data_IF_960273847556
#
_entry.id   IF_960273847556
#
_cell.length_a   1.000
_cell.length_b   1.000
_cell.length_c   1.000
_cell.angle_alpha   90.00
_cell.angle_beta   90.00
_cell.angle_gamma   90.00
#
_symmetry.space_group_name_H-M   'P 1'
#
loop_
_entity.id
_entity.type
_entity.pdbx_description
1 polymer ?
#
# COMPACT_ATOMS: atom_id res chain seq x y z
N UNK A 1 -16.04 -10.68 3.01
CA UNK A 1 -14.65 -9.49 3.03
C UNK A 1 -13.39 -10.35 3.45
N UNK A 2 -13.26 -11.40 3.49
CA UNK A 2 -12.19 -12.37 3.36
C UNK A 2 -12.16 -13.49 2.80
N UNK A 3 -11.63 -14.13 2.31
CA UNK A 3 -10.21 -13.95 2.16
C UNK A 3 -9.43 -12.76 1.52
N UNK A 4 -8.23 -12.47 1.40
CA UNK A 4 -7.75 -11.84 0.30
C UNK A 4 -6.74 -13.14 -0.44
N UNK A 5 -6.48 -12.46 -1.62
CA UNK A 5 -6.35 -13.68 -2.44
C UNK A 5 -4.35 -13.29 -3.15
N UNK A 6 -3.82 -14.74 -2.76
CA UNK A 6 -2.42 -14.38 -3.38
C UNK A 6 -2.08 -15.35 -4.72
N UNK A 7 -1.72 -14.81 -5.69
CA UNK A 7 -1.51 -15.49 -6.93
C UNK A 7 -0.03 -16.59 -6.64
N UNK A 8 0.00 -17.75 -6.77
CA UNK A 8 1.35 -18.49 -6.14
C UNK A 8 2.41 -18.12 -7.93
N UNK A 9 1.10 -18.34 -9.11
CA UNK A 9 1.92 -18.72 -10.27
C UNK A 9 2.37 -17.35 -10.49
N UNK A 10 1.83 -15.95 -9.98
CA UNK A 10 2.65 -14.90 -10.63
C UNK A 10 3.69 -14.20 -8.93
N UNK A 11 3.41 -14.82 -7.86
CA UNK A 11 4.50 -14.84 -7.23
C UNK A 11 5.65 -15.49 -7.76
N UNK A 12 5.48 -16.71 -7.50
CA UNK A 12 6.56 -17.59 -8.11
C UNK A 12 7.82 -16.98 -9.46
N UNK A 13 6.76 -16.14 -10.25
CA UNK A 13 7.46 -15.47 -11.29
C UNK A 13 8.25 -14.19 -10.46
N UNK A 14 7.81 -13.85 -9.70
CA UNK A 14 8.22 -12.25 -9.21
C UNK A 14 9.30 -12.39 -8.20
N UNK A 15 9.57 -13.13 -7.39
CA UNK A 15 9.97 -13.89 -5.99
C UNK A 15 11.31 -14.66 -6.50
N UNK A 16 12.25 -14.34 -7.45
CA UNK A 16 13.28 -15.34 -7.95
C UNK A 16 14.11 -14.65 -6.54
N UNK A 17 14.53 -16.08 -6.24
CA UNK A 17 15.72 -15.87 -5.63
C UNK A 17 17.74 -15.67 -6.07
N UNK A 18 18.66 -15.74 -5.18
CA UNK A 18 19.77 -16.03 -5.93
C UNK A 18 19.97 -16.84 -6.91
N UNK A 19 19.47 -18.41 -6.96
CA UNK A 19 19.80 -19.08 -7.57
C UNK A 19 18.55 -19.29 -8.29
N UNK A 20 18.01 -18.47 -8.86
CA UNK A 20 16.84 -18.86 -9.76
C UNK A 20 15.50 -19.08 -9.65
N UNK A 21 15.23 -19.83 -8.51
CA UNK A 21 14.22 -19.92 -7.67
C UNK A 21 13.31 -19.45 -7.37
N UNK A 22 11.67 -19.46 -8.46
CA UNK A 22 10.67 -18.89 -7.41
C UNK A 22 9.80 -19.13 -6.10
N UNK A 23 9.84 -18.41 -5.26
CA UNK A 23 9.10 -18.77 -4.04
C UNK A 23 7.55 -18.29 -4.13
N UNK A 24 6.62 -18.82 -3.20
CA UNK A 24 5.45 -18.45 -2.53
C UNK A 24 5.32 -18.40 -1.33
N UNK A 25 5.11 -17.21 -0.54
CA UNK A 25 4.52 -17.29 1.20
C UNK A 25 4.29 -16.14 1.10
N UNK A 26 3.86 -16.14 2.46
CA UNK A 26 2.67 -14.93 2.89
C UNK A 26 3.34 -13.55 2.86
N UNK A 27 2.48 -12.27 3.07
CA UNK A 27 3.10 -11.29 3.55
C UNK A 27 3.21 -11.02 5.13
N UNK A 28 4.05 -10.03 5.41
CA UNK A 28 4.20 -9.36 6.89
C UNK A 28 3.14 -8.47 6.91
N UNK A 29 2.15 -8.57 8.01
CA UNK A 29 0.87 -7.83 8.82
C UNK A 29 -0.12 -7.62 7.49
N UNK A 30 -0.22 -6.35 6.80
CA UNK A 30 -0.92 -6.26 5.69
C UNK A 30 -0.94 -6.61 4.82
N UNK A 31 0.85 -6.13 4.19
CA UNK A 31 1.12 -6.43 2.94
C UNK A 31 2.34 -6.14 2.51
N UNK A 32 3.24 -6.30 3.65
CA UNK A 32 4.45 -6.30 3.32
C UNK A 32 5.32 -7.70 2.93
N UNK A 33 5.59 -7.93 1.99
CA UNK A 33 6.78 -9.06 1.24
C UNK A 33 8.37 -9.28 1.88
N UNK A 34 8.62 -9.59 2.21
CA UNK A 34 10.21 -9.96 2.29
C UNK A 34 10.59 -10.51 0.81
N UNK A 35 12.01 -9.23 0.26
CA UNK A 35 12.75 -10.32 -0.69
C UNK A 35 12.82 -11.53 -0.61
N UNK A 36 12.99 -12.08 -1.85
CA UNK A 36 13.85 -13.61 -1.59
C UNK A 36 15.16 -13.54 -1.42
N UNK A 37 15.28 -14.40 0.07
CA UNK A 37 16.62 -14.65 0.40
C UNK A 37 17.36 -16.07 0.77
N UNK A 38 17.84 -16.24 0.52
CA UNK A 38 18.58 -17.84 1.03
C UNK A 38 19.71 -17.87 1.94
N UNK A 39 19.67 -18.67 3.01
CA UNK A 39 20.78 -18.30 3.77
C UNK A 39 22.36 -18.99 3.66
N UNK A 40 22.70 -19.07 4.89
CA UNK A 40 24.22 -19.89 4.76
C UNK A 40 24.31 -20.94 4.09
N UNK A 41 23.26 -22.28 4.06
CA UNK A 41 23.21 -23.34 3.36
C UNK A 41 22.60 -23.17 1.73
N UNK A 42 22.27 -22.08 1.57
CA UNK A 42 21.53 -22.09 0.09
C UNK A 42 20.01 -22.22 -0.10
N UNK A 43 19.17 -22.51 1.11
CA UNK A 43 18.59 -22.77 1.33
C UNK A 43 17.44 -21.19 1.26
N UNK A 44 16.05 -21.27 1.01
CA UNK A 44 15.22 -20.14 1.03
C UNK A 44 14.80 -20.39 2.82
N UNK A 45 14.60 -18.79 3.31
CA UNK A 45 14.29 -18.43 4.19
C UNK A 45 12.88 -17.26 4.57
N UNK A 46 11.82 -17.36 5.10
CA UNK A 46 10.81 -16.88 5.38
C UNK A 46 10.14 -16.06 6.38
N UNK A 47 10.24 -17.70 6.92
CA UNK A 47 9.73 -17.63 8.32
C UNK A 47 10.57 -17.05 9.43
N UNK A 48 10.41 -16.14 10.94
CA UNK A 48 11.23 -15.39 11.55
C UNK A 48 12.12 -14.61 10.82
N UNK A 49 11.93 -13.80 9.45
CA UNK A 49 12.32 -12.78 9.44
C UNK A 49 11.73 -11.58 9.56
N UNK A 50 12.16 -10.08 9.21
CA UNK A 50 11.72 -9.00 9.29
C UNK A 50 11.78 -7.93 9.11
N UNK A 51 11.08 -6.86 9.05
CA UNK A 51 11.33 -5.64 8.22
C UNK A 51 11.40 -4.57 9.73
N UNK A 52 12.38 -3.53 9.52
CA UNK A 52 13.08 -2.63 10.16
C UNK A 52 12.54 -1.29 10.38
N UNK A 53 11.48 -1.20 9.36
CA UNK A 53 10.59 -0.10 9.30
C UNK A 53 10.52 0.58 7.74
N UNK A 54 9.71 1.88 8.02
CA UNK A 54 9.37 2.18 6.54
C UNK A 54 9.50 3.55 7.11
N UNK A 55 9.82 4.44 5.59
CA UNK A 55 10.24 5.99 5.44
C UNK A 55 9.17 5.95 3.88
N UNK A 56 7.75 6.75 4.09
CA UNK A 56 7.10 7.05 2.80
C UNK A 56 7.39 8.52 2.18
N UNK A 57 8.04 8.18 0.66
CA UNK A 57 8.00 9.09 0.38
C UNK A 57 6.53 10.06 -0.06
N UNK A 58 6.27 11.06 -0.29
CA UNK A 58 4.83 11.28 -0.71
C UNK A 58 5.16 12.40 -2.81
N UNK A 59 5.19 11.49 -3.43
CA UNK A 59 5.14 11.62 -4.56
C UNK A 59 4.71 13.15 -5.59
N UNK A 60 3.32 13.05 -4.90
CA UNK A 60 2.40 14.59 -5.00
C UNK A 60 3.49 15.82 -4.64
N UNK A 61 4.02 15.80 -3.76
CA UNK A 61 4.84 16.97 -2.99
C UNK A 61 5.94 17.20 -4.51
N UNK A 62 6.43 15.58 -4.83
CA UNK A 62 7.43 15.98 -5.91
C UNK A 62 6.80 16.73 -7.36
N UNK A 63 5.79 15.96 -7.82
CA UNK A 63 4.93 16.49 -9.02
C UNK A 63 4.74 17.99 -8.78
N UNK A 64 3.94 18.64 -7.91
CA UNK A 64 3.43 19.82 -7.35
C UNK A 64 5.03 21.03 -7.07
N UNK A 65 6.09 20.23 -6.87
CA UNK A 65 7.24 21.09 -6.72
C UNK A 65 8.00 21.48 -7.80
N UNK A 66 7.77 20.73 -8.67
CA UNK A 66 8.30 20.56 -9.96
C UNK A 66 7.43 21.29 -10.78
N UNK A 67 6.12 21.51 -10.47
CA UNK A 67 5.45 22.80 -11.51
C UNK A 67 5.40 22.72 -13.14
N UNK A 68 5.67 21.01 -13.35
CA UNK A 68 5.17 20.82 -14.37
C UNK A 68 6.82 20.53 -15.47
N UNK A 69 8.13 21.17 -15.00
CA UNK A 69 8.92 21.08 -15.32
C UNK A 69 9.93 19.83 -15.00
N UNK A 70 9.90 18.99 -15.94
CA UNK A 70 10.64 17.65 -15.90
C UNK A 70 12.10 17.27 -15.80
N UNK A 71 12.94 18.49 -16.35
CA UNK A 71 14.27 18.55 -15.37
C UNK A 71 14.45 19.01 -13.86
N UNK A 72 13.62 19.52 -13.45
CA UNK A 72 13.50 20.42 -12.33
C UNK A 72 12.83 19.33 -10.96
N UNK A 73 11.44 18.04 -12.28
CA UNK A 73 11.10 17.07 -11.55
C UNK A 73 12.11 16.21 -10.82
N UNK A 74 13.10 15.55 -11.83
CA UNK A 74 13.86 14.83 -11.52
C UNK A 74 15.05 15.33 -10.51
N UNK A 75 15.41 16.43 -10.33
CA UNK A 75 16.15 17.20 -9.29
C UNK A 75 15.61 17.02 -8.17
N UNK A 76 14.23 16.98 -8.12
CA UNK A 76 13.65 17.01 -6.51
C UNK A 76 13.32 15.58 -6.03
N UNK A 77 13.06 15.01 -7.09
CA UNK A 77 13.13 13.56 -7.24
C UNK A 77 14.44 12.55 -6.02
N UNK A 78 15.35 13.40 -7.20
CA UNK A 78 16.87 13.14 -6.11
C UNK A 78 16.80 13.32 -4.83
N UNK A 79 16.83 14.82 -4.46
CA UNK A 79 16.80 15.20 -3.21
C UNK A 79 16.12 14.88 -1.75
N UNK A 80 14.41 14.05 -2.48
CA UNK A 80 13.58 13.48 -1.85
C UNK A 80 13.59 12.18 -1.24
N UNK A 81 14.75 11.24 -2.30
CA UNK A 81 14.99 10.19 -2.19
C UNK A 81 15.96 10.00 -1.17
N UNK A 82 17.25 10.96 -1.53
CA UNK A 82 18.09 11.23 -0.66
C UNK A 82 17.62 11.33 0.88
N UNK A 83 17.17 12.11 1.11
CA UNK A 83 16.19 12.50 2.67
C UNK A 83 15.65 11.51 2.79
N UNK A 84 14.82 10.53 2.27
CA UNK A 84 14.33 9.02 2.45
C UNK A 84 15.44 8.19 2.90
N UNK A 85 16.49 8.28 2.42
CA UNK A 85 17.42 6.99 2.48
C UNK A 85 18.05 7.62 3.89
N UNK A 86 18.59 8.62 4.62
CA UNK A 86 19.01 8.86 5.46
C UNK A 86 18.19 9.04 6.89
N UNK A 87 16.78 8.96 6.47
CA UNK A 87 15.68 9.10 7.43
C UNK A 87 15.54 7.30 7.89
N UNK A 88 15.37 6.57 6.65
CA UNK A 88 15.88 4.83 6.60
C UNK A 88 16.89 4.30 7.38
N UNK A 89 18.19 5.18 6.89
CA UNK A 89 19.63 4.94 7.73
C UNK A 89 19.50 5.24 9.04
N UNK A 90 18.88 6.63 9.69
CA UNK A 90 18.85 6.93 11.32
C UNK A 90 17.97 5.63 11.77
N UNK A 91 16.78 4.90 10.96
CA UNK A 91 16.24 4.11 11.70
C UNK A 91 16.76 2.38 11.70
N UNK A 92 17.52 2.02 10.67
CA UNK A 92 18.64 0.81 11.10
C UNK A 92 19.68 1.31 11.62
N UNK A 93 20.50 2.53 12.36
CA UNK A 93 21.33 2.64 12.95
C UNK A 93 20.90 2.40 14.40
N UNK A 94 19.91 3.02 14.48
CA UNK A 94 19.23 3.10 15.92
C UNK A 94 18.82 1.15 16.83
N UNK A 95 18.39 0.80 15.24
CA UNK A 95 18.65 -0.84 16.19
C UNK A 95 19.87 -1.52 16.24
N UNK A 96 21.24 -1.23 15.87
CA UNK A 96 22.95 -1.40 16.11
C UNK A 96 22.64 -1.62 17.56
N UNK A 97 23.65 -2.79 17.88
CA UNK A 97 23.44 -2.72 18.85
C UNK A 97 22.30 -3.74 19.98
N UNK A 98 21.38 -3.39 19.33
CA UNK A 98 20.40 -4.46 19.97
C UNK A 98 20.56 -5.28 20.62
N UNK A 99 20.50 -5.93 21.51
CA UNK A 99 20.57 -6.85 22.29
C UNK A 99 19.27 -8.10 23.03
N UNK A 100 19.19 -9.09 22.43
CA UNK A 100 18.30 -10.16 22.29
C UNK A 100 17.63 -9.98 23.77
N UNK A 101 17.80 -9.78 24.91
CA UNK A 101 16.98 -9.13 26.23
C UNK A 101 16.04 -8.08 25.59
N UNK A 102 16.47 -7.14 24.82
CA UNK A 102 15.20 -5.98 25.01
C UNK A 102 13.73 -7.10 24.30
N UNK A 103 13.53 -7.97 23.34
CA UNK A 103 12.39 -9.06 23.15
C UNK A 103 12.73 -9.79 23.26
N UNK A 104 12.82 -10.76 24.14
CA UNK A 104 13.32 -12.19 24.65
C UNK A 104 12.02 -13.21 23.36
N UNK A 105 11.26 -12.73 23.73
CA UNK A 105 10.02 -13.57 22.56
C UNK A 105 10.26 -13.53 20.94
N UNK A 106 10.80 -12.27 20.34
CA UNK A 106 11.49 -12.15 19.40
C UNK A 106 12.45 -13.25 19.19
N UNK A 107 13.71 -12.79 19.76
CA UNK A 107 15.07 -12.62 19.38
C UNK A 107 15.63 -14.11 20.74
N UNK A 108 14.67 -14.66 21.49
CA UNK A 108 15.48 -16.19 22.08
C UNK A 108 14.44 -17.28 21.79
N UNK A 109 13.65 -16.70 21.36
CA UNK A 109 12.57 -18.03 21.77
C UNK A 109 11.80 -17.99 20.36
N UNK A 110 11.85 -17.94 19.83
CA UNK A 110 12.19 -18.67 18.25
C UNK A 110 10.88 -17.65 17.42
N UNK A 111 10.06 -17.07 17.99
CA UNK A 111 9.38 -16.37 17.01
C UNK A 111 10.28 -15.26 15.48
N UNK A 112 11.70 -14.73 16.15
CA UNK A 112 12.02 -14.12 14.98
C UNK A 112 13.79 -15.33 14.88
N UNK A 113 14.35 -15.50 15.91
CA UNK A 113 15.21 -15.94 16.08
C UNK A 113 15.34 -16.79 17.35
N UNK A 114 16.70 -17.61 17.80
CA UNK A 114 17.28 -18.30 18.73
C UNK A 114 18.42 -17.88 18.92
N UNK A 115 18.42 -16.46 19.72
CA UNK A 115 19.91 -15.88 20.34
C UNK A 115 20.04 -16.30 21.90
N UNK A 116 20.95 -16.18 22.12
CA UNK A 116 21.54 -16.42 23.36
C UNK A 116 21.07 -15.08 23.99
N UNK A 117 21.09 -14.56 25.42
CA UNK A 117 21.28 -13.88 26.55
C UNK A 117 22.37 -12.96 26.24
N UNK A 118 22.33 -11.17 25.56
CA UNK A 118 23.18 -10.54 25.84
C UNK A 118 23.39 -10.70 24.26
N UNK A 119 23.16 -11.65 23.35
CA UNK A 119 23.78 -11.37 22.09
C UNK A 119 23.14 -10.26 21.35
N UNK A 120 23.74 -9.47 20.13
CA UNK A 120 23.17 -8.05 19.33
C UNK A 120 22.78 -9.01 18.06
N UNK A 121 21.63 -8.54 17.48
CA UNK A 121 20.91 -8.33 16.46
C UNK A 121 21.62 -8.32 15.18
N UNK A 122 22.75 -7.62 15.31
CA UNK A 122 23.22 -6.92 14.07
C UNK A 122 23.47 -7.77 12.96
N UNK A 123 24.24 -8.71 12.76
CA UNK A 123 24.33 -9.63 11.97
C UNK A 123 22.93 -9.90 11.11
N UNK A 124 21.52 -9.48 11.53
CA UNK A 124 20.38 -10.01 11.13
C UNK A 124 20.18 -8.49 10.45
N UNK A 125 20.85 -7.62 10.72
CA UNK A 125 20.14 -5.98 9.99
C UNK A 125 20.96 -5.94 8.73
N UNK A 126 21.89 -7.03 8.39
CA UNK A 126 22.29 -7.28 7.21
C UNK A 126 22.24 -8.20 6.38
N UNK A 127 22.93 -8.54 5.04
CA UNK A 127 22.74 -9.47 4.02
C UNK A 127 21.10 -10.11 3.45
N UNK A 128 20.23 -9.04 3.61
CA UNK A 128 19.23 -9.64 3.37
C UNK A 128 18.33 -10.24 4.15
N UNK A 129 18.85 -10.59 5.13
CA UNK A 129 17.90 -11.27 6.58
C UNK A 129 16.44 -10.44 6.89
N UNK A 130 16.80 -9.70 7.00
CA UNK A 130 15.59 -7.93 7.25
C UNK A 130 15.90 -7.40 6.09
N UNK A 131 14.51 -6.81 5.53
CA UNK A 131 13.98 -5.52 4.57
C UNK A 131 13.98 -4.30 5.52
N UNK A 132 14.00 -3.07 4.71
CA UNK A 132 13.76 -2.03 4.98
C UNK A 132 13.19 -1.05 3.72
N UNK A 133 11.90 -0.87 4.11
CA UNK A 133 11.18 -0.49 3.23
C UNK A 133 11.30 1.43 2.81
N UNK A 134 11.13 1.66 1.63
CA UNK A 134 10.92 2.57 1.22
C UNK A 134 9.49 3.22 0.50
N UNK A 135 8.71 3.48 1.39
CA UNK A 135 7.32 3.72 1.14
C UNK A 135 7.22 4.81 0.13
N UNK A 136 6.23 4.48 -0.61
CA UNK A 136 5.47 5.95 -1.79
C UNK A 136 3.96 5.44 -1.97
N UNK A 137 3.73 6.55 -2.17
CA UNK A 137 1.93 7.27 -2.32
C UNK A 137 1.51 8.41 -3.53
N UNK A 138 0.85 8.30 -3.54
CA UNK A 138 -0.14 9.36 -4.53
C UNK A 138 0.77 10.11 -6.10
N UNK A 139 0.93 8.26 -6.50
CA UNK A 139 1.63 8.08 -7.79
C UNK A 139 0.77 8.70 -8.73
N UNK A 140 -0.70 8.57 -8.81
CA UNK A 140 -1.60 9.12 -9.73
C UNK A 140 -1.33 10.81 -9.81
N UNK A 141 -1.99 11.02 -8.31
CA UNK A 141 -1.86 12.47 -8.38
C UNK A 141 -0.60 13.40 -8.76
N UNK A 142 0.72 12.59 -8.43
CA UNK A 142 2.50 12.80 -9.05
C UNK A 142 2.32 13.25 -10.74
N UNK A 143 1.69 11.90 -11.18
CA UNK A 143 1.59 11.94 -12.32
C UNK A 143 0.58 13.08 -13.38
N UNK A 144 -0.42 12.47 -12.31
CA UNK A 144 -1.34 13.87 -13.25
C UNK A 144 -1.21 15.67 -13.42
N UNK A 145 -0.48 15.82 -12.00
CA UNK A 145 0.23 17.09 -11.41
C UNK A 145 1.09 17.64 -13.02
N UNK A 146 1.88 16.47 -13.10
CA UNK A 146 3.24 16.46 -14.21
C UNK A 146 2.16 16.89 -15.25
N UNK A 147 1.57 15.96 -16.28
CA UNK A 147 1.03 15.95 -17.50
C UNK A 147 0.11 16.03 -17.56
N UNK A 148 -1.13 16.15 -16.84
CA UNK A 148 -2.47 16.18 -17.10
C UNK A 148 -2.50 15.07 -17.55
N UNK A 149 -2.21 13.81 -17.46
CA UNK A 149 -2.87 12.40 -17.59
C UNK A 149 -3.24 11.76 -16.47
N UNK A 150 -3.96 11.05 -17.08
CA UNK A 150 -4.40 10.23 -15.63
C UNK A 150 -3.50 8.55 -16.01
N UNK A 151 -3.45 7.80 -14.78
CA UNK A 151 -2.74 6.61 -14.36
C UNK A 151 -3.21 5.71 -16.06
N UNK A 152 -4.41 5.61 -15.98
CA UNK A 152 -5.27 4.86 -17.03
C UNK A 152 -5.05 5.19 -18.75
N UNK A 153 -4.16 6.50 -18.61
CA UNK A 153 -4.72 6.73 -20.06
C UNK A 153 -2.35 6.39 -20.64
N UNK A 154 -2.32 6.50 -21.78
CA UNK A 154 -1.04 5.34 -21.98
C UNK A 154 0.20 6.65 -21.69
N UNK A 155 0.29 7.65 -21.84
CA UNK A 155 1.37 8.19 -21.58
C UNK A 155 1.50 8.35 -20.09
N UNK A 156 0.31 8.74 -19.34
CA UNK A 156 0.47 8.81 -18.06
C UNK A 156 1.01 6.95 -16.93
N UNK A 157 0.23 6.19 -17.91
CA UNK A 157 1.01 4.30 -17.36
C UNK A 157 2.44 4.86 -17.95
N UNK A 158 2.59 4.89 -18.93
CA UNK A 158 4.75 5.05 -19.38
C UNK A 158 5.33 6.12 -18.13
N UNK A 159 5.04 7.78 -17.72
CA UNK A 159 5.50 7.93 -16.52
C UNK A 159 5.86 7.68 -15.31
N UNK A 160 4.16 6.84 -14.89
CA UNK A 160 4.20 6.08 -13.68
C UNK A 160 5.01 5.08 -13.57
N UNK A 161 5.31 4.08 -14.39
CA UNK A 161 6.13 3.09 -14.60
C UNK A 161 7.51 3.47 -14.79
N UNK A 162 8.25 5.02 -15.49
CA UNK A 162 9.49 5.13 -15.07
C UNK A 162 9.52 6.20 -13.71
N UNK A 163 8.81 6.63 -13.24
CA UNK A 163 9.08 6.95 -11.57
C UNK A 163 9.18 5.68 -10.81
N UNK A 164 8.32 4.47 -11.03
CA UNK A 164 8.41 3.32 -10.03
C UNK A 164 10.03 2.71 -10.92
N UNK A 165 10.88 2.20 -11.90
CA UNK A 165 11.43 1.83 -12.32
C UNK A 165 12.72 2.51 -11.51
N UNK A 166 12.45 4.36 -11.54
CA UNK A 166 13.91 5.04 -10.95
C UNK A 166 13.80 4.92 -9.36
N UNK A 167 12.53 4.58 -8.90
CA UNK A 167 12.76 4.55 -7.37
C UNK A 167 13.38 2.88 -7.38
N UNK A 168 12.95 2.06 -7.58
CA UNK A 168 14.03 0.61 -7.45
C UNK A 168 15.26 0.82 -7.58
N UNK A 169 15.88 1.95 -8.99
CA UNK A 169 17.33 1.78 -9.34
C UNK A 169 18.13 2.10 -7.63
N UNK A 170 17.06 3.75 -7.10
CA UNK A 170 17.79 3.76 -5.59
C UNK A 170 17.75 2.94 -4.94
N UNK A 171 16.47 2.23 -4.65
CA UNK A 171 16.71 0.93 -3.55
C UNK A 171 17.84 -0.12 -3.75
N UNK A 172 17.93 -0.53 -4.84
CA UNK A 172 18.93 -1.55 -5.37
C UNK A 172 20.82 -0.57 -4.98
N UNK A 173 20.41 0.33 -5.56
CA UNK A 173 22.50 0.95 -5.31
C UNK A 173 22.33 1.19 -3.85
N UNK A 174 21.21 1.44 -3.42
CA UNK A 174 21.52 1.48 -1.66
C UNK A 174 22.20 0.62 -1.20
N UNK A 175 21.12 -0.94 -1.73
CA UNK A 175 21.14 -2.25 -1.33
C UNK A 175 22.63 -2.67 -1.60
N UNK A 176 22.99 -2.35 -2.82
CA UNK A 176 24.48 -2.56 -3.23
C UNK A 176 25.56 -1.86 -2.08
N UNK A 177 24.98 -0.96 -2.12
CA UNK A 177 26.56 0.37 -1.45
C UNK A 177 26.46 -0.28 0.37
N UNK A 178 25.54 -0.45 0.67
CA UNK A 178 25.39 -0.77 2.57
C UNK A 178 25.02 -2.50 3.06
N UNK A 179 24.91 -3.35 1.90
CA UNK A 179 24.79 -4.40 2.61
C UNK A 179 22.97 -4.54 3.29
N UNK A 180 22.24 -4.05 2.89
CA UNK A 180 20.65 -3.72 3.44
C UNK A 180 20.15 -3.71 2.68
N UNK A 181 19.04 -4.57 3.02
CA UNK A 181 17.86 -4.99 2.12
C UNK A 181 16.61 -4.21 1.91
N UNK A 182 16.70 -2.91 1.38
CA UNK A 182 16.28 -1.81 0.77
C UNK A 182 15.09 -2.20 -0.31
N UNK A 183 13.92 -2.48 -0.08
CA UNK A 183 12.77 -2.48 -1.02
C UNK A 183 11.44 -1.49 -1.36
N UNK A 184 11.02 -1.43 -2.33
CA UNK A 184 9.85 -0.52 -2.29
C UNK A 184 8.91 -1.16 -1.81
N UNK A 185 7.86 -0.04 -1.23
CA UNK A 185 6.98 -0.46 -0.51
C UNK A 185 5.58 0.75 -0.97
N UNK A 186 4.52 -0.02 -1.02
CA UNK A 186 3.33 0.33 -1.57
C UNK A 186 2.80 0.67 -0.16
N UNK A 187 2.38 2.04 0.24
CA UNK A 187 2.50 2.44 2.06
C UNK A 187 0.96 2.00 2.05
N UNK A 188 0.24 1.51 3.21
CA UNK A 188 -0.95 1.54 3.68
C UNK A 188 -1.44 2.80 4.05
N UNK A 189 -1.92 3.93 3.56
CA UNK A 189 -2.23 5.22 3.34
C UNK A 189 -3.74 5.25 4.12
N UNK A 190 -3.76 4.78 5.83
CA UNK A 190 -4.94 4.53 6.27
C UNK A 190 -5.27 5.55 6.67
N UNK A 191 -4.69 6.48 7.58
CA UNK A 191 -4.58 7.52 8.52
C UNK A 191 -3.80 8.57 7.79
N UNK A 192 -2.75 8.39 7.07
CA UNK A 192 -1.38 9.23 5.94
C UNK A 192 -2.35 9.73 5.19
N UNK A 193 -2.95 9.20 4.18
CA UNK A 193 -3.65 9.85 3.28
C UNK A 193 -4.39 11.42 3.71
N UNK A 194 -4.94 11.23 4.71
CA UNK A 194 -5.20 12.47 5.29
C UNK A 194 -4.45 13.45 5.73
N UNK A 195 -3.82 13.29 6.41
CA UNK A 195 -2.42 13.44 6.84
C UNK A 195 -1.67 14.67 5.48
N UNK A 196 -1.30 13.82 4.53
CA UNK A 196 -0.77 14.27 3.36
C UNK A 196 -1.44 15.00 2.50
N UNK A 197 -2.50 14.86 1.95
CA UNK A 197 -3.48 15.75 1.70
C UNK A 197 -3.69 16.99 2.28
N UNK A 198 -3.84 17.03 3.97
CA UNK A 198 -4.07 18.44 4.26
C UNK A 198 -2.14 18.84 4.35
N UNK A 199 -1.33 18.41 4.52
CA UNK A 199 0.24 18.87 4.19
C UNK A 199 0.60 19.96 2.62
N UNK A 200 -0.08 19.37 2.09
CA UNK A 200 -0.20 19.58 0.35
C UNK A 200 -1.01 20.76 0.40
N UNK A 201 -2.09 20.58 0.51
CA UNK A 201 -2.81 21.86 0.62
C UNK A 201 -2.80 22.74 1.17
N UNK A 202 -1.69 22.42 2.88
CA UNK A 202 -1.63 23.77 3.08
C UNK A 202 -0.41 24.60 2.53
N UNK A 203 0.63 23.48 1.55
CA UNK A 203 1.72 24.30 1.06
C UNK A 203 1.52 24.60 -0.16
N UNK A 204 0.72 24.05 -1.32
CA UNK A 204 0.30 24.01 -2.51
C UNK A 204 -1.02 25.18 -2.54
N UNK A 205 -1.80 24.82 -1.83
CA UNK A 205 -3.03 25.27 -1.76
C UNK A 205 -3.95 24.09 -2.44
N UNK A 206 -5.57 24.51 -3.14
CA UNK A 206 -6.39 24.07 -3.52
C UNK A 206 -6.29 23.52 -4.90
N UNK A 207 -5.79 22.25 -5.37
CA UNK A 207 -5.43 22.06 -6.72
C UNK A 207 -6.28 20.90 -7.24
N UNK A 208 -7.67 21.59 -8.42
CA UNK A 208 -8.33 20.65 -8.96
C UNK A 208 -7.57 18.93 -9.46
N UNK A 209 -8.49 18.39 -9.02
CA UNK A 209 -7.57 17.07 -9.19
C UNK A 209 -6.19 16.32 -8.61
N UNK A 210 -5.97 17.07 -8.08
CA UNK A 210 -4.70 16.67 -6.94
C UNK A 210 -4.61 17.04 -5.57
N UNK A 211 -5.34 18.15 -5.07
CA UNK A 211 -5.00 18.13 -3.46
C UNK A 211 -6.88 18.99 -3.27
N UNK A 212 -7.75 19.19 -4.09
CA UNK A 212 -8.98 19.05 -4.03
C UNK A 212 -9.77 18.26 -3.11
N UNK A 213 -9.11 17.19 -2.82
CA UNK A 213 -9.74 16.35 -1.98
C UNK A 213 -9.29 16.03 -1.13
N UNK A 214 -9.31 15.33 0.42
CA UNK A 214 -9.38 15.49 1.52
C UNK A 214 -8.34 13.88 1.83
N UNK A 215 -7.86 13.41 1.03
CA UNK A 215 -7.38 11.99 0.80
C UNK A 215 -6.22 12.20 -0.97
N UNK A 216 -5.44 11.25 -0.74
CA UNK A 216 -4.83 10.78 -1.76
C UNK A 216 -4.53 9.40 -2.19
N UNK A 217 -4.07 9.55 -3.44
CA UNK A 217 -4.57 7.79 -4.18
C UNK A 217 -3.41 7.03 -3.36
N UNK A 218 -3.66 5.59 -2.84
CA UNK A 218 -2.51 5.04 -2.04
C UNK A 218 -1.50 4.30 -3.34
N UNK A 219 -0.46 4.48 -3.08
CA UNK A 219 0.67 3.96 -3.91
C UNK A 219 0.17 4.38 -5.35
N UNK A 220 0.14 2.92 -5.87
CA UNK A 220 0.28 2.76 -7.88
C UNK A 220 -1.38 2.77 -7.92
N UNK A 221 -2.26 2.67 -7.43
CA UNK A 221 -3.92 2.53 -7.34
C UNK A 221 -4.36 3.32 -8.47
N UNK A 222 -5.00 2.68 -9.24
CA UNK A 222 -6.27 3.65 -10.03
C UNK A 222 -7.30 4.46 -8.99
N UNK A 223 -7.65 6.26 -9.59
CA UNK A 223 -7.84 6.88 -8.59
C UNK A 223 -9.34 6.24 -8.67
N UNK A 224 -9.96 6.29 -7.26
CA UNK A 224 -11.18 5.77 -6.81
C UNK A 224 -12.39 6.11 -7.69
N UNK A 225 -12.39 7.39 -8.27
CA UNK A 225 -13.57 8.55 -9.56
C UNK A 225 -13.46 7.25 -10.72
N UNK A 226 -12.72 6.99 -10.91
CA UNK A 226 -12.48 6.74 -12.18
C UNK A 226 -13.24 5.44 -12.67
N UNK A 227 -14.20 5.68 -13.30
CA UNK A 227 -14.99 4.10 -14.06
C UNK A 227 -14.09 3.32 -15.03
N UNK A 228 -13.67 2.08 -14.25
CA UNK A 228 -12.45 1.40 -15.29
C UNK A 228 -13.32 0.18 -14.61
N UNK A 229 -13.52 -1.03 -15.63
CA UNK A 229 -13.83 -2.70 -14.78
C UNK A 229 -12.76 -3.30 -14.05
N UNK A 230 -13.13 -4.32 -13.82
CA UNK A 230 -12.00 -4.99 -12.53
C UNK A 230 -10.92 -5.38 -13.22
N UNK A 231 -11.28 -6.35 -14.26
CA UNK A 231 -10.21 -6.96 -15.28
C UNK A 231 -9.15 -5.87 -16.08
N UNK A 232 -9.68 -4.75 -16.82
CA UNK A 232 -8.47 -3.29 -16.50
C UNK A 232 -8.11 -2.86 -15.54
N UNK A 233 -8.52 -2.58 -14.34
CA UNK A 233 -7.76 -1.98 -13.48
C UNK A 233 -7.14 -3.09 -12.92
N UNK A 234 -7.10 -4.34 -12.86
CA UNK A 234 -6.35 -5.28 -12.01
C UNK A 234 -4.88 -5.81 -13.19
N UNK A 235 -5.41 -5.39 -14.83
CA UNK A 235 -4.48 -5.37 -15.94
C UNK A 235 -2.99 -4.25 -15.41
N UNK A 236 -3.77 -3.16 -15.21
CA UNK A 236 -3.12 -2.21 -15.26
C UNK A 236 -2.47 -2.27 -14.03
N UNK A 237 -2.82 -2.18 -12.79
CA UNK A 237 -2.20 -2.13 -11.61
C UNK A 237 -0.67 -3.40 -11.18
N UNK A 238 -0.84 -4.55 -11.77
CA UNK A 238 -0.41 -6.02 -12.42
C UNK A 238 1.63 -5.26 -12.61
N UNK A 239 1.11 -4.43 -13.28
CA UNK A 239 2.41 -3.98 -14.09
C UNK A 239 3.11 -3.06 -13.10
N UNK A 240 2.23 -2.38 -12.45
CA UNK A 240 3.09 -1.58 -11.07
C UNK A 240 3.41 -2.38 -9.75
N UNK A 241 2.45 -3.69 -9.66
CA UNK A 241 3.01 -4.47 -8.25
C UNK A 241 4.36 -5.10 -8.55
N UNK A 242 4.47 -5.54 -9.87
CA UNK A 242 6.08 -5.80 -10.34
C UNK A 242 6.87 -5.27 -9.97
N UNK A 243 6.85 -3.86 -9.97
CA UNK A 243 7.90 -3.15 -9.30
C UNK A 243 7.61 -2.29 -7.80
N UNK A 244 6.81 -2.70 -7.29
CA UNK A 244 7.01 -2.77 -5.76
C UNK A 244 7.15 -4.46 -4.98
N UNK A 245 8.22 -4.85 -5.16
CA UNK A 245 8.84 -5.94 -4.26
C UNK A 245 8.69 -5.96 -3.08
N UNK A 246 8.72 -4.67 -2.12
CA UNK A 246 8.59 -4.61 -0.89
C UNK A 246 7.32 -5.18 -0.50
N UNK A 247 6.10 -4.49 -1.06
CA UNK A 247 4.87 -4.86 -0.45
C UNK A 247 3.67 -3.72 -1.62
N UNK A 248 2.60 -4.75 -1.81
CA UNK A 248 1.82 -4.36 -2.75
C UNK A 248 0.41 -5.04 -2.92
N UNK A 249 -0.75 -4.43 -2.91
CA UNK A 249 -1.77 -5.20 -3.24
C UNK A 249 -2.93 -4.07 -3.88
N UNK A 250 -3.89 -5.06 -4.58
CA UNK A 250 -5.39 -4.50 -5.53
C UNK A 250 -6.28 -4.63 -5.04
N UNK A 251 -7.12 -3.68 -5.36
CA UNK A 251 -8.66 -3.82 -4.55
C UNK A 251 -9.57 -3.72 -5.93
N UNK A 252 -10.37 -4.53 -5.72
CA UNK A 252 -11.58 -4.06 -6.35
C UNK A 252 -13.01 -4.33 -6.05
N UNK A 253 -13.28 -3.10 -5.66
CA UNK A 253 -14.60 -2.53 -5.28
C UNK A 253 -16.24 -3.51 -6.19
N UNK A 254 -16.53 -3.94 -5.40
CA UNK A 254 -17.98 -5.16 -6.09
C UNK A 254 -19.03 -4.63 -4.96
N UNK A 255 -19.99 -5.20 -5.80
CA UNK A 255 -21.37 -4.55 -4.67
C UNK A 255 -21.57 -6.22 -3.74
N UNK A 256 -22.90 -6.45 -3.36
CA UNK A 256 -22.75 -7.81 -2.77
C UNK A 256 -22.86 -8.86 -3.64
N UNK A 257 -22.07 -9.87 -3.32
CA UNK A 257 -21.76 -11.06 -5.02
C UNK A 257 -22.50 -12.30 -3.97
N UNK A 258 -22.68 -12.22 -3.24
CA UNK A 258 -23.41 -13.58 -2.33
C UNK A 258 -24.34 -14.74 -3.69
N UNK A 259 -25.13 -14.32 -4.08
CA UNK A 259 -25.41 -14.38 -5.40
C UNK A 259 -25.28 -14.49 -6.63
N UNK A 260 -23.83 -13.94 -7.12
CA UNK A 260 -23.28 -14.33 -8.01
C UNK A 260 -21.77 -14.73 -8.19
N UNK A 261 -21.68 -16.01 -7.63
CA UNK A 261 -20.44 -16.53 -7.35
C UNK A 261 -19.56 -17.03 -8.51
N UNK A 262 -20.29 -16.75 -9.87
CA UNK A 262 -19.98 -17.06 -11.01
C UNK A 262 -18.98 -15.52 -11.73
N UNK A 263 -19.22 -14.63 -11.24
CA UNK A 263 -18.32 -13.45 -11.29
C UNK A 263 -17.22 -13.15 -10.23
N UNK A 264 -17.81 -13.71 -9.35
CA UNK A 264 -16.29 -14.18 -8.36
C UNK A 264 -15.52 -15.31 -8.78
N UNK A 265 -15.58 -15.97 -9.19
CA UNK A 265 -14.55 -16.95 -9.38
C UNK A 265 -14.09 -16.47 -10.86
N UNK A 266 -14.91 -15.71 -11.71
CA UNK A 266 -14.01 -14.82 -13.15
C UNK A 266 -12.78 -14.19 -12.57
N UNK A 267 -13.30 -13.25 -11.87
CA UNK A 267 -11.93 -11.81 -11.52
C UNK A 267 -11.12 -13.27 -10.66
N UNK A 268 -11.25 -14.30 -9.46
CA UNK A 268 -10.34 -14.79 -8.48
C UNK A 268 -9.37 -15.59 -10.01
N UNK A 269 -9.87 -16.17 -10.98
CA UNK A 269 -9.05 -16.64 -12.12
C UNK A 269 -8.12 -15.68 -12.71
N UNK A 270 -8.77 -14.48 -12.69
CA UNK A 270 -8.02 -13.40 -13.71
C UNK A 270 -6.88 -12.76 -12.34
N UNK A 271 -6.94 -12.89 -11.38
CA UNK A 271 -6.13 -12.29 -10.44
C UNK A 271 -4.76 -13.83 -10.52
N UNK A 272 -5.60 -14.86 -10.32
CA UNK A 272 -4.41 -15.58 -10.12
C UNK A 272 -3.67 -16.07 -11.56
N UNK A 273 -4.42 -15.50 -12.65
CA UNK A 273 -3.06 -15.57 -13.85
C UNK A 273 -2.69 -14.38 -13.78
N UNK A 274 -2.82 -13.35 -13.50
CA UNK A 274 -2.21 -11.76 -13.89
C UNK A 274 -1.43 -10.95 -12.70
N UNK A 275 -1.98 -11.01 -11.82
CA UNK A 275 -1.56 -10.11 -10.39
C UNK A 275 -1.25 -10.87 -8.89
N UNK A 276 0.09 -10.46 -8.27
CA UNK A 276 0.29 -10.99 -7.33
C UNK A 276 -0.75 -10.96 -5.97
N UNK A 277 -0.82 -9.86 -5.81
CA UNK A 277 -2.00 -10.01 -4.50
C UNK A 277 -3.02 -8.89 -4.78
N UNK A 278 -4.23 -9.87 -4.43
CA UNK A 278 -5.51 -8.69 -4.78
C UNK A 278 -6.77 -9.02 -3.88
N UNK A 279 -7.35 -8.01 -3.80
CA UNK A 279 -8.83 -8.47 -3.14
C UNK A 279 -10.02 -7.69 -3.85
N UNK A 280 -11.10 -8.45 -3.36
CA UNK A 280 -12.17 -7.97 -4.07
C UNK A 280 -12.72 -7.36 -2.44
N UNK A 281 -13.43 -5.87 -2.63
CA UNK A 281 -13.73 -5.31 -1.99
C UNK A 281 -15.47 -4.91 -1.71
N UNK A 282 -15.98 -5.63 -0.53
CA UNK A 282 -17.77 -6.00 -0.28
C UNK A 282 -18.01 -4.84 1.15
N UNK A 283 -18.92 -4.34 0.57
CA UNK A 283 -19.65 -3.92 1.90
C UNK A 283 -20.50 -4.28 2.86
N UNK A 284 -20.17 -4.61 3.84
CA UNK A 284 -21.48 -5.11 5.03
C UNK A 284 -21.59 -4.40 6.36
N UNK A 285 -22.61 -4.00 6.05
CA UNK A 285 -23.75 -2.53 7.33
C UNK A 285 -24.32 -3.59 8.05
N UNK A 286 -24.74 -3.15 8.90
CA UNK A 286 -25.59 -3.22 10.36
C UNK A 286 -26.79 -2.06 10.82
N UNK A 287 -27.35 -1.71 10.71
CA UNK A 287 -28.23 -0.59 11.49
C UNK A 287 -28.74 -1.31 12.82
N UNK A 288 -28.27 -1.29 14.49
CA UNK A 288 -28.98 -2.31 15.50
C UNK A 288 -30.27 -1.27 15.64
N UNK A 289 -30.76 -0.16 15.34
CA UNK A 289 -32.10 0.15 15.21
C UNK A 289 -33.28 -0.37 14.60
N UNK A 290 -32.92 -0.25 13.66
CA UNK A 290 -34.19 -0.75 12.58
C UNK A 290 -33.88 -2.10 12.11
N UNK A 291 -32.77 -3.07 12.31
CA UNK A 291 -32.23 -4.15 11.66
C UNK A 291 -31.45 -3.99 10.39
N UNK A 292 -31.43 -2.64 9.44
CA UNK A 292 -31.17 -2.67 8.29
C UNK A 292 -29.40 -3.14 7.35
N UNK A 293 -29.59 -4.19 7.00
CA UNK A 293 -28.26 -4.83 6.38
C UNK A 293 -27.99 -4.77 4.83
N UNK A 294 -27.97 -3.76 4.49
CA UNK A 294 -27.99 -3.12 3.63
C UNK A 294 -26.63 -1.97 3.94
N UNK A 295 -26.47 -1.45 2.45
CA UNK A 295 -25.37 -0.43 2.64
C UNK A 295 -25.93 0.83 2.98
N UNK A 296 -24.87 1.60 3.99
CA UNK A 296 -25.13 2.54 4.91
C UNK A 296 -24.44 4.00 3.86
N UNK A 297 -24.84 4.72 4.51
CA UNK A 297 -25.03 6.10 3.22
C UNK A 297 -23.88 7.33 3.98
N UNK A 298 -23.41 7.17 3.02
CA UNK A 298 -22.57 8.89 3.98
C UNK A 298 -23.07 10.29 2.96
N UNK A 299 -23.87 10.91 4.12
CA UNK A 299 -24.17 12.15 3.77
C UNK A 299 -23.72 13.56 4.48
N UNK A 300 -23.36 14.79 3.69
CA UNK A 300 -23.51 16.02 4.44
C UNK A 300 -24.35 16.30 5.92
N UNK A 301 -23.77 16.65 6.88
CA UNK A 301 -24.57 17.18 7.77
C UNK A 301 -24.40 18.68 7.25
N UNK A 302 -25.21 19.53 8.44
CA UNK A 302 -25.54 20.85 8.08
C UNK A 302 -24.15 21.96 8.48
N UNK A 303 -22.74 20.73 9.26
CA UNK A 303 -21.56 21.87 9.27
C UNK A 303 -20.40 21.46 7.90
N UNK A 304 -21.29 20.62 7.12
CA UNK A 304 -20.30 20.46 6.00
C UNK A 304 -19.38 18.96 5.94
N UNK A 305 -19.91 18.57 7.46
CA UNK A 305 -18.66 16.95 7.63
C UNK A 305 -19.92 15.44 7.01
N UNK A 306 -18.74 14.77 6.63
CA UNK A 306 -19.40 13.31 6.41
C UNK A 306 -20.19 12.77 7.20
N UNK A 307 -20.87 12.24 7.69
CA UNK A 307 -21.27 11.25 8.65
C UNK A 307 -22.63 9.87 7.70
N UNK A 308 -22.36 8.93 8.82
CA UNK A 308 -22.72 7.78 8.55
C UNK A 308 -24.19 7.64 8.94
N UNK A 309 -24.65 7.39 7.52
CA UNK A 309 -26.54 7.74 7.84
C UNK A 309 -27.17 6.40 7.40
N UNK A 310 -27.68 5.32 7.91
CA UNK A 310 -29.11 4.28 7.42
C UNK A 310 -30.00 4.84 7.04
N UNK A 311 -29.82 4.24 5.88
CA UNK A 311 -31.18 4.80 4.23
C UNK A 311 -32.68 4.59 5.41
N UNK A 312 -32.60 3.58 5.37
CA UNK A 312 -34.24 2.93 5.87
C UNK A 312 -34.65 3.92 7.50
N UNK A 313 -33.66 3.87 8.51
CA UNK A 313 -34.58 5.06 9.54
C UNK A 313 -33.79 6.21 9.94
N UNK A 314 -32.95 6.36 9.27
CA UNK A 314 -32.22 7.30 9.60
C UNK A 314 -31.01 7.63 10.43
N UNK A 315 -30.76 6.83 11.15
CA UNK A 315 -29.80 6.71 12.44
C UNK A 315 -28.52 7.10 11.97
N UNK A 316 -28.28 7.76 12.22
CA UNK A 316 -26.50 8.43 12.70
C UNK A 316 -25.77 8.46 13.86
N UNK A 317 -26.10 7.44 14.81
CA UNK A 317 -25.42 7.02 15.86
C UNK A 317 -24.70 5.95 15.64
N UNK A 318 -23.48 6.04 15.55
CA UNK A 318 -22.36 5.42 15.21
C UNK A 318 -22.39 4.07 16.39
N UNK A 319 -22.29 4.14 17.61
CA UNK A 319 -22.67 2.92 17.98
C UNK A 319 -23.76 2.18 18.18
N UNK A 320 -24.68 2.47 17.44
CA UNK A 320 -25.83 1.58 17.04
C UNK A 320 -26.08 1.38 15.59
N UNK A 321 -24.97 1.06 15.14
CA UNK A 321 -24.32 0.40 13.82
C UNK A 321 -23.29 0.13 13.47
N UNK A 322 -23.03 -1.25 12.95
CA UNK A 322 -21.39 -1.71 12.38
C UNK A 322 -21.47 -0.88 11.01
N UNK A 323 -20.67 -0.58 10.27
CA UNK A 323 -20.01 -0.44 9.13
C UNK A 323 -18.65 -0.79 9.16
N UNK A 324 -18.89 -1.60 8.27
CA UNK A 324 -17.14 -2.35 7.88
C UNK A 324 -17.34 -2.13 6.36
N UNK A 325 -15.58 -1.52 6.24
CA UNK A 325 -15.39 -1.36 4.94
C UNK A 325 -14.08 -1.37 4.88
N UNK A 326 -13.28 -2.20 3.94
CA UNK A 326 -11.68 -2.15 3.62
C UNK A 326 -10.94 -0.96 3.75
N UNK A 327 -10.20 -0.23 4.40
CA UNK A 327 -9.60 1.56 4.08
C UNK A 327 -8.35 0.81 3.53
N UNK A 328 -6.81 0.15 3.40
CA UNK A 328 -5.79 -0.71 3.43
C UNK A 328 -5.68 -1.89 3.61
N UNK A 329 -5.24 -2.53 4.15
CA UNK A 329 -4.82 -3.88 4.07
C UNK A 329 -6.17 -4.95 5.21
N UNK A 330 -6.52 -3.49 6.28
CA UNK A 330 -7.50 -4.69 6.87
C UNK A 330 -9.09 -4.23 7.07
N UNK A 331 -10.22 -4.79 7.85
CA UNK A 331 -11.06 -4.48 7.80
C UNK A 331 -11.41 -3.66 9.12
N UNK A 332 -11.88 -2.47 8.72
CA UNK A 332 -12.58 -1.42 10.21
C UNK A 332 -13.40 -1.64 10.47
N UNK A 333 -13.75 -1.50 11.59
CA UNK A 333 -15.52 -1.75 11.76
C UNK A 333 -15.81 -0.16 12.82
N UNK A 334 -14.72 0.76 12.62
CA UNK A 334 -14.78 1.93 13.28
C UNK A 334 -14.94 3.13 12.46
N UNK A 335 -15.63 3.98 12.70
CA UNK A 335 -15.62 5.08 11.68
C UNK A 335 -14.14 5.69 11.46
N UNK A 336 -14.10 6.19 10.05
CA UNK A 336 -12.64 6.91 9.51
C UNK A 336 -12.94 8.40 9.26
N UNK A 337 -11.50 8.85 10.09
CA UNK A 337 -11.33 10.21 9.46
C UNK A 337 -12.21 11.04 8.23
N UNK A 338 -12.45 12.48 8.08
CA UNK A 338 -12.58 12.84 6.89
C UNK A 338 -12.19 12.71 5.46
N UNK A 339 -11.31 12.15 5.49
CA UNK A 339 -10.45 11.93 4.34
C UNK A 339 -10.65 10.78 3.61
N UNK A 340 -10.49 9.81 4.56
CA UNK A 340 -10.97 8.41 4.28
C UNK A 340 -12.45 8.18 4.10
N UNK A 341 -13.04 8.86 4.75
CA UNK A 341 -14.67 8.56 4.70
C UNK A 341 -15.17 9.28 3.28
N UNK A 342 -14.61 10.69 2.61
CA UNK A 342 -14.74 10.93 1.21
C UNK A 342 -14.19 10.27 0.11
N UNK A 343 -12.56 9.32 0.57
CA UNK A 343 -12.15 8.83 -0.25
C UNK A 343 -13.05 6.99 -0.56
N UNK A 344 -13.88 6.77 0.79
CA UNK A 344 -14.96 5.51 0.59
C UNK A 344 -15.94 6.26 -0.07
N UNK A 345 -16.93 7.21 0.03
CA UNK A 345 -17.92 7.95 -0.41
C UNK A 345 -17.55 7.98 -1.98
N UNK A 346 -16.16 8.48 -2.49
CA UNK A 346 -16.43 8.71 -3.64
C UNK A 346 -15.90 7.04 -4.74
N UNK A 347 -15.37 6.17 -4.31
CA UNK A 347 -15.01 4.88 -4.87
C UNK A 347 -16.44 4.11 -5.93
N UNK A 348 -15.56 4.04 -7.16
CA UNK A 348 -16.72 3.25 -8.25
C UNK A 348 -17.06 1.96 -8.04
N UNK A 349 -17.70 1.31 -8.37
CA UNK A 349 -17.76 -0.17 -8.38
C UNK A 349 -17.37 -0.67 -9.66
N UNK A 350 -16.72 -1.70 -9.86
CA UNK A 350 -15.94 -2.03 -10.63
C UNK A 350 -16.59 -3.35 -11.41
N UNK A 351 -17.92 -4.21 -10.94
CA UNK A 351 -18.69 -4.90 -11.30
C UNK A 351 -20.05 -4.76 -11.05
#
# INVERSE_FOLDING_TARGET
MVPDYISEKVMLKNKIDKNGEGHCYTCMGCRSFLTPYVDENGKPKYYGRFNQGVVTVNLVDIGLSADKDMDKFWQIFDERMQLCHRALEARHERLTGTVSDAAPILWQYGALLRLKKGETIDKYLHGGYSTLSLGYAGLWECVYSMTGKKLTEPEGEQFGLEIMKKINEYTAKWKEAENIDYSLYGTPLESTTYKFAKCLQKRFGVIKGVTDKNYITNSYHVHVTENIDAFDKLALEAKFQALSPGGAISYVEVPNMQNNIEAVLAVMRFIYDNIMYAELNTKSDYCHVCGFDGEIEIKENKDGKLVWKCPNCGNTDEDKMNVARRTCGYIGTQFWNQGRTQEIKERVLHL
#
